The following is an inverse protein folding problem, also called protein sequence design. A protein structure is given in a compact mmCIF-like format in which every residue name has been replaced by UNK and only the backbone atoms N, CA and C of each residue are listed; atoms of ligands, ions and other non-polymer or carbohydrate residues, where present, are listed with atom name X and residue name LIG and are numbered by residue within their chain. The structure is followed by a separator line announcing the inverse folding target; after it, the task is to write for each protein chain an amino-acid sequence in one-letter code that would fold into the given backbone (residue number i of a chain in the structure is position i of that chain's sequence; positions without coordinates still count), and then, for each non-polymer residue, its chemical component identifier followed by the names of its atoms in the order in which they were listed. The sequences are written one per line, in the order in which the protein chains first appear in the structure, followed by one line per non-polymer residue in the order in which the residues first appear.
data_IF_373853045048
#
_entry.id   IF_373853045048
#
_cell.length_a   1.000
_cell.length_b   1.000
_cell.length_c   1.000
_cell.angle_alpha   90.00
_cell.angle_beta   90.00
_cell.angle_gamma   90.00
#
_symmetry.space_group_name_H-M   'P 1'
#
loop_
_entity.id
_entity.type
_entity.pdbx_description
1 polymer ?
#
# COMPACT_ATOMS: atom_id res chain seq x y z
N UNK A 1 -30.39 5.22 -14.77
CA UNK A 1 -29.97 4.16 -15.86
C UNK A 1 -28.83 3.02 -15.45
N UNK A 2 -29.40 1.96 -14.97
CA UNK A 2 -28.51 0.65 -14.82
C UNK A 2 -28.80 -0.03 -16.57
N UNK A 3 -27.35 0.47 -16.75
CA UNK A 3 -26.94 -0.79 -17.92
C UNK A 3 -27.11 -1.86 -17.77
N UNK A 4 -28.21 -2.48 -18.55
CA UNK A 4 -28.28 -4.39 -18.37
C UNK A 4 -27.40 -4.81 -19.13
N UNK A 5 -26.21 -4.24 -19.03
CA UNK A 5 -25.11 -5.44 -19.95
C UNK A 5 -24.59 -6.27 -19.00
N UNK A 6 -25.12 -7.70 -19.36
CA UNK A 6 -24.83 -8.65 -19.25
C UNK A 6 -23.56 -9.05 -18.67
N UNK A 7 -22.91 -8.86 -18.05
CA UNK A 7 -21.39 -9.38 -17.35
C UNK A 7 -20.78 -10.48 -18.52
N UNK A 8 -19.99 -10.41 -18.69
CA UNK A 8 -19.03 -11.33 -20.33
C UNK A 8 -18.47 -12.33 -19.09
N UNK A 9 -19.28 -13.88 -19.10
CA UNK A 9 -18.08 -14.45 -18.27
C UNK A 9 -16.25 -14.82 -18.84
N UNK A 10 -15.60 -15.22 -18.27
CA UNK A 10 -14.43 -15.57 -18.49
C UNK A 10 -14.18 -16.64 -20.06
N UNK A 11 -13.28 -16.28 -20.95
CA UNK A 11 -12.99 -16.78 -22.07
C UNK A 11 -12.61 -18.29 -21.95
N UNK A 12 -12.56 -18.86 -22.11
CA UNK A 12 -12.22 -20.63 -22.75
C UNK A 12 -10.49 -20.49 -22.42
N UNK A 13 -9.64 -19.57 -22.85
CA UNK A 13 -8.73 -19.36 -22.16
C UNK A 13 -8.25 -18.95 -21.17
N UNK A 14 -8.77 -17.83 -20.81
CA UNK A 14 -8.91 -17.97 -19.29
C UNK A 14 -8.56 -18.45 -17.94
N UNK A 15 -10.11 -19.21 -18.37
CA UNK A 15 -10.42 -20.55 -17.17
C UNK A 15 -9.29 -21.12 -17.35
N UNK A 16 -9.04 -21.57 -18.61
CA UNK A 16 -7.43 -22.94 -19.03
C UNK A 16 -6.45 -22.16 -17.91
N UNK A 17 -5.49 -21.20 -18.33
CA UNK A 17 -4.89 -20.43 -18.33
C UNK A 17 -4.58 -20.21 -15.93
N UNK A 18 -6.06 -19.94 -15.32
CA UNK A 18 -6.20 -19.86 -14.26
C UNK A 18 -6.59 -21.30 -13.69
N UNK A 19 -6.60 -22.11 -14.17
CA UNK A 19 -6.77 -23.93 -13.86
C UNK A 19 -5.35 -24.25 -13.64
N UNK A 20 -4.39 -23.86 -14.58
CA UNK A 20 -3.10 -24.43 -14.71
C UNK A 20 -2.28 -23.54 -14.04
N UNK A 21 -2.53 -21.87 -13.62
CA UNK A 21 -2.24 -21.60 -12.21
C UNK A 21 -2.25 -22.14 -10.73
N UNK A 22 -3.43 -22.64 -10.81
CA UNK A 22 -3.98 -22.99 -9.32
C UNK A 22 -3.30 -24.45 -8.89
N UNK A 23 -2.75 -25.58 -10.40
CA UNK A 23 -2.05 -27.03 -10.45
C UNK A 23 -0.62 -26.08 -9.55
N UNK A 24 0.03 -25.40 -10.36
CA UNK A 24 1.73 -25.34 -10.41
C UNK A 24 1.80 -24.49 -8.77
N UNK A 25 1.08 -23.44 -8.27
CA UNK A 25 1.09 -22.51 -7.14
C UNK A 25 1.16 -23.29 -6.20
N UNK A 26 2.16 -23.18 -5.21
CA UNK A 26 2.62 -23.98 -3.99
C UNK A 26 2.31 -22.44 -3.06
N UNK A 27 1.52 -22.06 -3.14
CA UNK A 27 0.96 -21.01 -2.37
C UNK A 27 0.83 -21.27 -0.98
N UNK A 28 1.01 -22.54 -0.41
CA UNK A 28 0.90 -23.01 1.29
C UNK A 28 1.65 -22.28 2.22
N UNK A 29 1.31 -21.17 2.06
CA UNK A 29 1.63 -20.60 3.45
C UNK A 29 0.47 -20.13 4.15
N UNK A 30 0.22 -20.96 5.28
CA UNK A 30 -1.05 -20.93 6.14
C UNK A 30 -0.72 -19.98 7.14
N UNK A 31 0.46 -19.71 6.78
CA UNK A 31 0.93 -18.44 8.26
C UNK A 31 0.35 -17.00 7.92
N UNK A 32 0.22 -16.58 6.59
CA UNK A 32 -0.59 -15.27 6.29
C UNK A 32 -1.79 -15.51 7.01
N UNK A 33 -2.66 -16.57 6.97
CA UNK A 33 -4.47 -16.52 8.29
C UNK A 33 -3.73 -16.16 9.25
N UNK A 34 -2.96 -16.98 9.76
CA UNK A 34 -2.91 -16.25 11.15
C UNK A 34 -2.68 -15.04 10.95
N UNK A 35 -1.48 -14.36 10.83
CA UNK A 35 -0.79 -13.24 10.43
C UNK A 35 -1.84 -11.91 10.11
N UNK A 36 -2.82 -12.32 9.29
CA UNK A 36 -4.11 -11.23 8.74
C UNK A 36 -5.38 -11.34 10.12
N UNK A 37 -5.25 -12.46 10.47
CA UNK A 37 -6.21 -12.51 11.90
C UNK A 37 -5.70 -12.18 13.51
N UNK A 38 -4.16 -12.68 13.42
CA UNK A 38 -3.91 -12.25 15.01
C UNK A 38 -4.35 -11.02 15.19
N UNK A 39 -4.33 -10.85 16.88
CA UNK A 39 -4.60 -9.91 17.71
C UNK A 39 -6.01 -9.38 17.23
N UNK A 40 -7.01 -9.79 16.61
CA UNK A 40 -8.44 -9.30 15.83
C UNK A 40 -9.33 -8.93 17.40
N UNK A 41 -9.82 -7.79 17.73
CA UNK A 41 -10.62 -7.12 18.65
C UNK A 41 -11.86 -7.12 18.67
N UNK A 42 -11.87 -5.96 17.49
CA UNK A 42 -13.56 -5.68 16.85
C UNK A 42 -13.83 -5.58 15.61
N UNK A 43 -15.19 -5.07 15.01
CA UNK A 43 -14.99 -4.89 13.82
C UNK A 43 -16.05 -3.51 13.98
N UNK A 44 -16.05 -3.11 13.14
CA UNK A 44 -17.20 -2.18 12.74
C UNK A 44 -18.48 -2.31 12.62
N UNK A 45 -19.47 -1.63 14.00
CA UNK A 45 -21.01 -2.43 14.23
C UNK A 45 -21.22 -2.78 12.91
N UNK A 46 -21.66 -2.14 11.75
CA UNK A 46 -22.41 -2.52 10.46
C UNK A 46 -21.41 -2.63 9.35
N UNK A 47 -20.31 -2.39 9.53
CA UNK A 47 -19.28 -2.32 8.51
C UNK A 47 -19.56 -1.48 6.99
N UNK A 48 -20.39 -0.76 7.18
CA UNK A 48 -20.87 0.27 6.29
C UNK A 48 -20.35 1.88 6.88
N UNK A 49 -19.98 2.50 6.29
CA UNK A 49 -19.27 4.02 6.49
C UNK A 49 -20.09 4.85 5.71
N UNK A 50 -20.89 6.06 6.45
CA UNK A 50 -21.66 6.58 5.64
C UNK A 50 -20.73 8.34 5.23
N UNK A 51 -21.38 8.07 4.00
CA UNK A 51 -20.43 9.27 3.17
C UNK A 51 -21.12 10.90 3.86
N UNK A 52 -20.29 11.63 3.37
CA UNK A 52 -20.97 13.07 3.86
C UNK A 52 -21.69 13.95 3.39
N UNK A 53 -22.02 12.88 1.89
CA UNK A 53 -23.32 14.26 1.04
C UNK A 53 -24.62 12.73 1.22
N UNK A 54 -24.40 12.44 1.89
CA UNK A 54 -25.21 11.12 2.10
C UNK A 54 -24.71 9.76 0.87
N UNK A 55 -25.29 8.70 1.40
CA UNK A 55 -25.07 7.65 0.52
C UNK A 55 -23.54 6.92 1.77
N UNK A 56 -23.48 6.31 0.59
CA UNK A 56 -22.28 4.78 1.83
C UNK A 56 -20.45 4.95 1.02
N UNK A 57 -19.59 5.61 1.81
CA UNK A 57 -18.27 5.89 1.49
C UNK A 57 -17.67 4.52 1.43
N UNK A 58 -17.42 3.57 2.42
CA UNK A 58 -17.23 2.68 2.11
C UNK A 58 -18.43 1.44 3.11
N UNK A 59 -18.25 0.04 2.19
CA UNK A 59 -18.91 -1.16 2.73
C UNK A 59 -18.02 -2.63 2.73
N UNK A 60 -18.05 -3.20 3.98
CA UNK A 60 -16.82 -4.08 3.90
C UNK A 60 -17.90 -5.12 3.04
N UNK A 61 -19.37 -5.18 3.42
CA UNK A 61 -19.89 -5.78 2.93
C UNK A 61 -19.91 -6.03 1.44
N UNK A 62 -19.30 -5.42 0.11
CA UNK A 62 -19.44 -5.37 -0.51
C UNK A 62 -18.39 -6.40 -1.38
N UNK A 63 -16.98 -7.25 -0.35
CA UNK A 63 -16.77 -7.94 -0.31
C UNK A 63 -16.94 -9.73 0.04
N UNK A 64 -18.03 -9.51 0.62
CA UNK A 64 -18.15 -10.77 1.79
C UNK A 64 -18.09 -12.02 0.27
N UNK A 65 -18.31 -12.08 -0.79
CA UNK A 65 -18.53 -12.76 -1.55
C UNK A 65 -17.41 -13.53 -1.85
N UNK A 66 -16.04 -12.88 -1.28
CA UNK A 66 -14.85 -13.03 -1.50
C UNK A 66 -14.55 -14.14 0.00
N UNK A 67 -15.40 -13.70 1.14
CA UNK A 67 -15.17 -14.72 2.46
C UNK A 67 -15.52 -16.16 2.81
N UNK A 68 -16.72 -15.55 1.62
CA UNK A 68 -18.20 -16.83 1.31
C UNK A 68 -17.78 -18.35 0.72
N UNK A 69 -16.35 -17.93 -0.36
CA UNK A 69 -16.34 -18.42 -1.35
C UNK A 69 -14.84 -18.93 -1.30
N UNK A 70 -14.53 -20.27 -0.96
CA UNK A 70 -12.62 -20.30 -0.51
C UNK A 70 -11.96 -21.20 -2.25
N UNK A 71 -12.63 -21.32 -2.88
CA UNK A 71 -12.14 -21.50 -4.22
C UNK A 71 -12.14 -20.29 -5.44
N UNK A 72 -11.06 -20.08 -6.16
CA UNK A 72 -10.53 -19.46 -6.63
C UNK A 72 -12.17 -19.50 -7.66
N UNK A 73 -12.90 -18.29 -8.61
CA UNK A 73 -13.66 -18.57 -9.21
C UNK A 73 -12.83 -18.86 -11.06
N UNK A 74 -13.40 -19.04 -11.74
CA UNK A 74 -12.39 -19.41 -13.22
C UNK A 74 -11.87 -17.74 -14.17
N UNK A 75 -12.86 -16.94 -13.64
CA UNK A 75 -12.42 -15.76 -14.29
C UNK A 75 -11.29 -15.04 -13.45
N UNK A 76 -10.60 -15.57 -11.87
CA UNK A 76 -10.01 -14.61 -11.30
C UNK A 76 -8.58 -16.10 -11.44
N UNK A 77 -7.35 -15.27 -11.05
CA UNK A 77 -6.68 -16.13 -11.18
C UNK A 77 -6.24 -16.65 -9.93
N UNK A 78 -5.98 -17.49 -9.40
CA UNK A 78 -5.93 -18.15 -7.81
C UNK A 78 -5.12 -17.68 -6.86
N UNK A 79 -3.89 -17.15 -7.07
CA UNK A 79 -2.90 -16.72 -6.54
C UNK A 79 -3.68 -14.90 -5.61
N UNK A 80 -4.29 -14.24 -6.57
CA UNK A 80 -4.94 -12.57 -6.65
C UNK A 80 -6.26 -13.04 -5.64
N UNK A 81 -6.86 -14.16 -6.06
CA UNK A 81 -8.31 -14.51 -4.98
C UNK A 81 -7.91 -15.15 -3.53
N UNK A 82 -6.97 -15.70 -3.57
CA UNK A 82 -6.34 -15.69 -2.29
C UNK A 82 -5.72 -14.48 -1.28
N UNK A 83 -5.09 -13.76 -2.14
CA UNK A 83 -4.09 -12.30 -1.56
C UNK A 83 -5.90 -11.46 -1.20
N UNK A 84 -6.22 -11.38 -1.71
CA UNK A 84 -7.99 -10.40 -2.16
C UNK A 84 -8.76 -10.99 -0.88
N UNK A 85 -9.08 -12.34 -0.61
CA UNK A 85 -9.49 -12.95 0.73
C UNK A 85 -8.73 -12.05 2.19
N UNK A 86 -7.22 -12.29 1.53
CA UNK A 86 -6.88 -11.97 3.42
C UNK A 86 -7.06 -10.27 3.33
N UNK A 87 -7.06 -9.69 1.80
CA UNK A 87 -7.34 -8.33 2.46
C UNK A 87 -8.80 -7.97 2.75
N UNK A 88 -9.66 -9.24 2.73
CA UNK A 88 -10.85 -8.80 2.83
C UNK A 88 -10.83 -9.07 4.60
N UNK A 89 -10.20 -9.64 5.27
CA UNK A 89 -9.65 -9.70 6.78
C UNK A 89 -10.27 -8.24 7.46
N UNK A 90 -10.75 -7.81 8.03
CA UNK A 90 -11.12 -6.39 8.56
C UNK A 90 -11.65 -6.18 10.13
N UNK A 91 -11.16 -5.10 10.67
CA UNK A 91 -11.46 -4.81 11.74
C UNK A 91 -9.95 -4.01 12.41
N UNK A 92 -10.08 -3.60 14.12
CA UNK A 92 -9.45 -3.36 14.95
C UNK A 92 -8.75 -5.07 15.62
N UNK A 93 -7.02 -4.30 15.06
CA UNK A 93 -6.26 -5.58 15.69
C UNK A 93 -4.72 -4.84 16.45
N UNK A 94 -5.03 -5.77 17.43
CA UNK A 94 -3.76 -5.51 18.01
C UNK A 94 -2.47 -6.45 17.49
N UNK A 95 -1.19 -5.47 17.42
CA UNK A 95 -0.12 -5.51 16.72
C UNK A 95 0.98 -5.47 17.72
N UNK A 96 1.08 -4.85 19.00
CA UNK A 96 1.91 -5.24 19.69
C UNK A 96 1.40 -4.56 20.76
N UNK A 97 2.06 -5.00 21.73
CA UNK A 97 1.38 -4.20 22.95
C UNK A 97 1.67 -2.68 23.22
N UNK A 98 0.27 -2.19 22.81
CA UNK A 98 0.54 -0.08 22.62
C UNK A 98 0.27 0.10 21.36
N UNK A 99 0.18 -0.89 20.76
CA UNK A 99 0.11 -0.59 18.75
C UNK A 99 -1.11 -1.49 18.39
N UNK A 100 -1.81 -0.40 18.01
CA UNK A 100 -3.20 -0.93 17.24
C UNK A 100 -3.10 -0.83 15.96
N UNK A 101 -3.81 -1.10 14.76
CA UNK A 101 -4.18 -1.24 13.19
C UNK A 101 -5.73 -1.47 13.11
N UNK A 102 -6.13 -0.30 11.91
CA UNK A 102 -7.30 -1.00 11.70
C UNK A 102 -7.19 -0.99 10.43
N UNK A 103 -7.47 -1.94 10.01
CA UNK A 103 -7.36 -2.41 8.62
C UNK A 103 -8.56 -2.96 8.15
N UNK A 104 -8.91 -2.80 6.58
CA UNK A 104 -9.93 -3.32 5.82
C UNK A 104 -11.10 -1.81 5.50
N UNK A 105 -10.77 -0.69 6.17
CA UNK A 105 -12.04 0.43 5.87
C UNK A 105 -11.53 1.75 5.38
N UNK A 106 -10.46 1.39 3.86
CA UNK A 106 -10.25 2.13 3.52
C UNK A 106 -9.12 1.01 2.52
N UNK A 107 -8.53 1.66 1.58
CA UNK A 107 -7.40 1.36 0.99
C UNK A 107 -6.32 0.89 1.87
N UNK A 108 -5.80 1.71 2.74
CA UNK A 108 -4.71 2.00 3.16
C UNK A 108 -5.16 1.56 4.89
N UNK A 109 -4.08 1.17 5.85
CA UNK A 109 -4.66 1.18 7.33
C UNK A 109 -4.00 2.01 7.98
N UNK A 110 -5.20 2.59 9.08
CA UNK A 110 -4.76 3.48 10.12
C UNK A 110 -3.82 2.64 11.29
N UNK A 111 -2.99 3.20 11.63
CA UNK A 111 -2.39 2.55 13.04
C UNK A 111 -2.34 4.03 14.28
N UNK A 112 -2.77 3.13 15.46
CA UNK A 112 -2.87 3.95 16.69
C UNK A 112 -2.16 3.69 17.54
N UNK A 113 -1.12 4.01 18.42
CA UNK A 113 0.24 4.06 19.07
C UNK A 113 -0.35 4.91 20.55
N UNK A 114 -0.19 3.66 21.70
CA UNK A 114 -0.61 4.67 22.96
C UNK A 114 0.63 5.46 23.28
N UNK A 115 0.50 7.06 23.42
CA UNK A 115 0.73 8.21 23.85
C UNK A 115 0.78 7.60 25.95
N UNK A 116 1.55 8.16 26.14
CA UNK A 116 1.14 9.33 27.56
C UNK A 116 -0.03 9.81 27.70
N UNK A 117 -0.63 10.84 27.04
CA UNK A 117 -1.65 11.76 27.20
C UNK A 117 -2.77 11.45 25.99
N UNK A 118 -1.91 11.13 24.79
CA UNK A 118 -3.53 10.37 23.79
C UNK A 118 -2.85 9.30 23.21
N UNK A 119 -3.24 9.55 21.56
CA UNK A 119 -3.25 8.57 20.26
C UNK A 119 -2.00 9.50 19.85
N UNK A 120 -0.84 8.41 19.20
CA UNK A 120 -0.15 8.97 18.45
C UNK A 120 -1.05 8.46 16.96
N UNK A 121 -1.23 8.98 16.00
CA UNK A 121 -2.28 8.16 15.00
C UNK A 121 -0.56 7.72 13.93
N UNK A 122 -0.55 6.65 13.19
CA UNK A 122 0.14 6.84 11.05
C UNK A 122 -1.06 7.07 10.57
N UNK A 123 -1.07 7.99 9.47
CA UNK A 123 -1.14 7.71 8.10
C UNK A 123 -3.13 7.32 8.62
N UNK A 124 -3.51 8.72 8.20
CA UNK A 124 -4.93 8.92 8.94
C UNK A 124 -5.93 8.41 7.62
N UNK A 125 -6.06 7.61 6.51
CA UNK A 125 -6.38 7.47 5.72
C UNK A 125 -6.78 7.61 4.38
N UNK A 126 -7.69 7.71 3.27
CA UNK A 126 -8.16 8.70 1.94
C UNK A 126 -9.10 9.61 2.87
N UNK A 127 -10.06 9.36 3.68
CA UNK A 127 -10.73 10.50 3.55
C UNK A 127 -11.06 10.24 5.05
N UNK A 128 -11.82 11.61 5.65
CA UNK A 128 -12.16 12.09 7.36
C UNK A 128 -13.02 11.25 7.51
N UNK A 129 -14.20 10.46 6.61
CA UNK A 129 -15.16 9.56 7.38
C UNK A 129 -14.79 8.40 7.63
N UNK A 130 -13.62 7.65 6.51
CA UNK A 130 -13.12 6.34 7.03
C UNK A 130 -12.21 6.60 8.59
N UNK A 131 -11.00 7.47 8.42
CA UNK A 131 -10.86 7.83 9.78
C UNK A 131 -11.26 7.88 10.95
N UNK A 132 -12.18 8.80 10.96
CA UNK A 132 -13.48 9.03 12.35
C UNK A 132 -13.88 7.68 12.71
N UNK A 133 -14.07 6.92 11.74
CA UNK A 133 -15.12 5.60 12.16
C UNK A 133 -13.89 4.88 12.48
N UNK A 134 -12.94 4.97 12.37
CA UNK A 134 -11.06 3.88 12.98
C UNK A 134 -10.97 4.33 14.20
N UNK A 135 -10.86 5.65 14.07
CA UNK A 135 -10.81 6.52 15.82
C UNK A 135 -11.65 6.27 16.49
N UNK A 136 -13.37 6.25 16.34
CA UNK A 136 -14.42 6.01 17.07
C UNK A 136 -14.55 4.52 17.71
N UNK A 137 -13.89 3.52 16.70
CA UNK A 137 -13.68 2.09 17.10
C UNK A 137 -12.10 2.02 17.59
N UNK A 138 -11.64 2.66 17.70
CA UNK A 138 -10.34 2.64 18.73
C UNK A 138 -10.58 2.59 19.99
N UNK A 139 -11.57 4.56 20.08
CA UNK A 139 -11.55 5.03 21.43
C UNK A 139 -12.81 3.84 21.89
N UNK A 140 -14.05 3.59 21.08
CA UNK A 140 -14.74 2.29 22.02
C UNK A 140 -14.38 1.26 22.61
N UNK A 141 -12.97 0.52 22.27
CA UNK A 141 -12.14 -0.78 22.63
C UNK A 141 -11.05 -0.36 23.38
N UNK A 142 -10.93 0.60 23.09
CA UNK A 142 -9.47 0.49 23.77
C UNK A 142 -9.43 2.07 24.92
N UNK A 143 -10.40 2.57 25.04
CA UNK A 143 -10.64 3.27 25.60
C UNK A 143 -10.50 5.02 25.34
N UNK A 144 -11.45 6.02 25.58
CA UNK A 144 -11.35 7.27 24.25
C UNK A 144 -10.03 8.13 25.10
N UNK A 145 -8.97 8.83 23.86
CA UNK A 145 -8.39 9.36 24.08
C UNK A 145 -8.31 10.68 22.74
N UNK A 146 -7.58 11.93 23.27
CA UNK A 146 -7.23 12.65 22.15
C UNK A 146 -5.96 12.23 21.29
N UNK A 147 -6.57 13.03 20.09
CA UNK A 147 -5.53 12.62 19.08
C UNK A 147 -3.85 13.72 19.54
N UNK A 148 -2.89 13.28 20.16
CA UNK A 148 -1.59 14.35 20.06
C UNK A 148 -0.88 14.25 19.14
N UNK A 149 -0.31 13.45 18.40
CA UNK A 149 0.34 13.56 16.97
C UNK A 149 0.25 12.61 16.01
N UNK A 150 0.07 12.90 14.95
CA UNK A 150 0.12 12.69 13.64
C UNK A 150 1.28 12.50 12.57
N UNK A 151 1.68 11.35 12.45
CA UNK A 151 3.03 10.53 11.12
C UNK A 151 2.65 10.64 10.13
N UNK A 152 2.79 11.19 9.10
CA UNK A 152 2.63 10.74 7.46
C UNK A 152 3.92 10.18 7.37
N UNK A 153 3.51 8.67 6.78
CA UNK A 153 4.62 7.95 6.31
C UNK A 153 5.20 8.33 4.90
N UNK A 154 4.18 9.43 4.36
CA UNK A 154 5.14 9.44 2.64
C UNK A 154 3.34 10.31 2.36
N UNK A 155 4.15 10.76 1.03
CA UNK A 155 3.02 12.01 -0.09
C UNK A 155 1.94 11.51 -0.33
N UNK A 156 1.29 10.28 -0.56
CA UNK A 156 0.28 10.12 -1.03
C UNK A 156 -0.92 9.92 -0.07
N UNK A 157 -1.78 10.26 -1.09
CA UNK A 157 -3.18 10.89 -0.44
C UNK A 157 -3.91 9.93 0.42
N UNK A 158 -3.87 8.39 0.23
CA UNK A 158 -4.86 7.17 1.27
C UNK A 158 -3.33 7.69 2.73
N UNK A 159 -2.81 8.17 2.87
CA UNK A 159 -1.93 8.75 4.12
C UNK A 159 -1.99 9.52 4.76
N UNK A 160 -2.63 10.61 3.95
CA UNK A 160 -2.78 11.84 4.74
C UNK A 160 -4.12 12.25 4.75
N UNK A 161 -5.17 11.77 3.40
CA UNK A 161 -6.16 12.22 3.20
C UNK A 161 -7.73 12.30 4.19
N UNK A 162 -7.44 11.47 5.15
CA UNK A 162 -8.36 11.63 6.54
C UNK A 162 -8.01 12.33 7.26
N UNK A 163 -6.93 13.32 7.46
CA UNK A 163 -6.99 13.70 8.57
C UNK A 163 -7.64 14.43 9.71
N UNK A 164 -8.74 15.44 9.27
CA UNK A 164 -9.88 15.76 9.62
C UNK A 164 -10.82 15.22 10.02
N UNK A 165 -10.44 13.56 10.48
CA UNK A 165 -11.07 12.62 10.35
C UNK A 165 -10.28 12.48 12.19
N UNK A 166 -9.24 12.77 12.74
CA UNK A 166 -8.75 12.14 13.42
C UNK A 166 -8.24 13.94 14.34
N UNK A 167 -8.30 14.61 13.69
CA UNK A 167 -7.99 16.17 14.50
C UNK A 167 -8.47 17.18 13.72
N UNK A 168 -8.65 18.66 14.49
CA UNK A 168 -8.99 19.69 13.53
C UNK A 168 -7.80 21.12 13.28
N UNK A 169 -8.14 21.98 12.25
CA UNK A 169 -7.54 22.99 11.86
C UNK A 169 -6.61 23.20 13.24
N UNK A 170 -7.43 23.65 13.74
CA UNK A 170 -7.39 24.57 15.16
C UNK A 170 -6.66 24.07 16.16
N UNK A 171 -7.09 22.67 16.15
CA UNK A 171 -6.01 21.79 17.14
C UNK A 171 -4.65 21.87 17.38
N UNK A 172 -4.42 21.52 15.71
CA UNK A 172 -2.86 21.62 14.96
C UNK A 172 -2.45 23.22 15.26
N UNK A 173 -3.25 24.16 15.06
CA UNK A 173 -2.65 25.57 14.53
C UNK A 173 -2.66 26.08 16.38
N UNK A 174 -3.32 25.69 17.16
CA UNK A 174 -2.86 25.61 18.68
C UNK A 174 -1.58 24.76 19.05
N UNK A 175 -1.53 23.95 19.01
CA UNK A 175 -0.03 23.25 19.33
C UNK A 175 -0.44 22.15 19.87
N UNK A 176 -1.75 21.86 19.75
CA UNK A 176 -2.32 20.16 20.57
C UNK A 176 -2.18 19.36 20.02
N UNK A 177 -1.80 18.98 18.74
CA UNK A 177 -1.74 18.12 17.52
C UNK A 177 -0.44 18.46 16.92
N UNK A 178 0.59 17.95 16.91
CA UNK A 178 2.12 17.86 16.16
C UNK A 178 1.80 17.08 14.81
N UNK A 179 1.73 17.48 13.62
CA UNK A 179 2.29 16.81 12.40
C UNK A 179 3.58 16.08 11.94
N UNK A 180 4.08 15.25 12.08
CA UNK A 180 5.01 14.59 11.69
C UNK A 180 5.21 14.38 9.92
N UNK A 181 6.29 14.52 9.21
CA UNK A 181 6.52 14.51 8.05
C UNK A 181 7.62 14.10 7.61
N UNK A 182 7.85 13.41 6.41
CA UNK A 182 9.63 13.50 5.86
C UNK A 182 9.33 14.25 4.84
N UNK A 183 10.79 15.16 5.12
CA UNK A 183 11.20 15.92 4.44
C UNK A 183 10.82 16.32 2.93
N UNK A 184 9.95 17.47 2.10
CA UNK A 184 9.66 17.92 1.06
C UNK A 184 7.93 17.24 1.14
N UNK A 185 7.24 16.43 2.11
CA UNK A 185 6.03 16.06 2.03
C UNK A 185 4.82 16.53 1.25
N UNK A 186 4.70 18.40 2.23
CA UNK A 186 4.08 19.27 1.36
C UNK A 186 4.15 19.37 -0.12
N UNK A 187 5.22 19.80 -0.67
CA UNK A 187 5.57 19.91 -1.72
C UNK A 187 5.23 18.39 -2.60
N UNK A 188 5.38 17.39 -2.19
CA UNK A 188 5.22 16.37 -3.28
C UNK A 188 3.53 16.01 -3.31
N UNK A 189 3.09 16.03 -2.13
CA UNK A 189 1.35 15.83 -1.86
C UNK A 189 1.08 16.84 -2.90
N UNK A 190 1.39 18.13 -3.17
CA UNK A 190 0.96 19.24 -4.05
C UNK A 190 1.13 19.08 -5.30
N UNK A 191 2.54 18.67 -5.63
CA UNK A 191 2.46 18.37 -6.87
C UNK A 191 2.05 17.35 -7.94
N UNK A 192 1.68 16.13 -6.69
CA UNK A 192 1.00 15.16 -7.51
C UNK A 192 -0.22 15.00 -7.63
N UNK A 193 -1.20 15.57 -6.52
CA UNK A 193 -2.88 16.40 -6.40
C UNK A 193 -3.05 17.32 -6.98
N UNK A 194 -2.09 18.08 -7.52
CA UNK A 194 -2.66 19.25 -7.66
C UNK A 194 -2.34 19.69 -9.18
N UNK A 195 -0.95 19.60 -9.57
CA UNK A 195 -0.28 19.96 -11.21
C UNK A 195 -0.92 18.72 -12.00
N UNK A 196 -0.78 17.84 -11.48
CA UNK A 196 -1.08 16.59 -12.59
C UNK A 196 -2.38 15.97 -12.06
N UNK A 197 -3.33 16.48 -10.69
CA UNK A 197 -4.32 15.99 -10.29
C UNK A 197 -5.60 15.26 -11.06
N UNK A 198 -6.08 16.11 -12.08
CA UNK A 198 -7.25 15.27 -12.77
C UNK A 198 -7.07 14.54 -14.30
N UNK A 199 -5.56 14.69 -14.52
CA UNK A 199 -5.40 13.55 -15.43
C UNK A 199 -5.14 12.08 -14.69
N UNK A 200 -4.52 12.25 -13.50
CA UNK A 200 -4.34 11.20 -12.25
C UNK A 200 -5.31 10.69 -11.83
N UNK A 201 -6.64 11.14 -11.36
CA UNK A 201 -7.40 10.80 -10.89
C UNK A 201 -7.99 10.42 -12.35
N UNK A 202 -8.38 10.60 -13.23
CA UNK A 202 -9.10 9.74 -14.71
C UNK A 202 -8.58 8.58 -14.66
N UNK A 203 -7.28 8.29 -14.78
CA UNK A 203 -6.38 7.52 -14.62
C UNK A 203 -6.36 6.51 -13.51
N UNK A 204 -6.83 6.72 -12.20
CA UNK A 204 -6.93 6.33 -10.81
C UNK A 204 -8.16 5.38 -11.03
N UNK A 205 -9.40 5.59 -12.03
CA UNK A 205 -10.38 4.53 -12.51
C UNK A 205 -10.08 3.87 -13.15
N UNK A 206 -8.72 3.19 -13.39
CA UNK A 206 -8.62 2.34 -13.99
C UNK A 206 -7.67 1.30 -13.13
N UNK A 207 -6.93 1.90 -12.44
CA UNK A 207 -5.79 1.49 -11.62
C UNK A 207 -6.39 0.88 -10.47
N UNK A 208 -7.34 1.64 -9.88
CA UNK A 208 -8.82 0.92 -8.93
C UNK A 208 -9.40 0.63 -9.14
N UNK A 209 -10.02 0.15 -10.34
CA UNK A 209 -11.36 -0.54 -10.85
C UNK A 209 -12.61 0.08 -9.98
N UNK A 210 -12.43 1.14 -9.88
CA UNK A 210 -13.54 1.68 -8.91
C UNK A 210 -15.20 1.79 -9.50
N UNK A 211 -14.93 1.82 -10.91
CA UNK A 211 -15.92 1.63 -11.65
C UNK A 211 -16.41 0.31 -12.13
N UNK A 212 -15.98 -0.48 -11.53
CA UNK A 212 -16.28 -2.09 -12.21
C UNK A 212 -17.36 -2.30 -10.66
N UNK A 213 -18.34 -3.17 -11.12
CA UNK A 213 -19.13 -4.09 -9.88
C UNK A 213 -18.23 -4.63 -9.06
N UNK A 214 -18.39 -4.65 -7.84
CA UNK A 214 -17.96 -5.73 -6.90
C UNK A 214 -18.24 -7.09 -7.14
N UNK A 215 -17.25 -7.98 -7.38
CA UNK A 215 -17.68 -9.15 -8.05
C UNK A 215 -16.58 -10.21 -9.06
N UNK A 216 -16.95 -11.22 -8.67
CA UNK A 216 -16.20 -12.19 -9.44
C UNK A 216 -15.81 -12.54 -10.77
N UNK A 217 -16.27 -11.57 -11.87
CA UNK A 217 -16.48 -10.99 -12.95
C UNK A 217 -16.14 -9.41 -13.12
N UNK A 218 -15.61 -8.61 -11.95
CA UNK A 218 -15.53 -6.84 -12.18
C UNK A 218 -14.35 -7.20 -11.35
N UNK A 219 -14.66 -5.95 -9.92
CA UNK A 219 -13.55 -5.54 -9.47
C UNK A 219 -13.65 -6.46 -8.10
N UNK A 220 -12.30 -7.31 -7.69
CA UNK A 220 -11.94 -7.93 -6.59
C UNK A 220 -11.23 -7.25 -5.69
N UNK A 221 -10.11 -6.88 -5.64
CA UNK A 221 -8.58 -6.39 -5.15
C UNK A 221 -7.80 -5.45 -5.68
N UNK A 222 -7.66 -4.63 -5.09
CA UNK A 222 -6.10 -3.66 -5.90
C UNK A 222 -4.92 -4.10 -5.46
N UNK A 223 -4.79 -4.96 -4.65
CA UNK A 223 -3.59 -5.77 -4.26
C UNK A 223 -2.88 -5.33 -2.91
N UNK A 224 -3.13 -3.85 -2.91
CA UNK A 224 -2.70 -3.16 -1.48
C UNK A 224 -3.85 -3.23 -0.35
N UNK A 225 -4.97 -3.11 -0.97
CA UNK A 225 -6.25 -3.44 -0.26
C UNK A 225 -7.41 -3.45 -1.22
N UNK A 226 -8.56 -3.18 -0.74
CA UNK A 226 -9.93 -4.00 -1.40
C UNK A 226 -10.38 -2.75 -2.67
N UNK A 227 -10.36 -1.28 -2.54
CA UNK A 227 -10.60 -0.05 -3.28
C UNK A 227 -10.32 1.23 -2.57
N UNK A 228 -10.96 2.61 -3.09
CA UNK A 228 -10.67 3.59 -2.73
C UNK A 228 -11.71 4.14 -2.04
N UNK A 229 -11.99 4.53 -0.50
CA UNK A 229 -13.65 4.84 -0.33
C UNK A 229 -13.92 6.35 -1.41
N UNK A 230 -15.25 6.15 -1.14
CA UNK A 230 -16.10 7.35 -2.06
C UNK A 230 -16.34 8.47 -1.58
N UNK A 231 -15.36 9.31 -0.86
CA UNK A 231 -15.35 10.36 -0.04
C UNK A 231 -14.29 11.44 -0.26
N UNK A 232 -14.47 12.30 -0.55
CA UNK A 232 -13.03 13.80 -0.28
C UNK A 232 -11.88 13.52 0.57
N UNK A 233 -10.77 13.83 0.60
CA UNK A 233 -9.66 13.84 1.27
C UNK A 233 -9.62 15.21 1.46
N UNK A 234 -8.55 15.43 2.30
CA UNK A 234 -8.14 16.99 2.93
C UNK A 234 -6.67 16.51 2.95
N UNK A 235 -6.05 18.16 3.29
CA UNK A 235 -4.50 18.20 3.82
C UNK A 235 -4.54 19.20 4.73
N UNK A 236 -4.03 18.84 6.20
CA UNK A 236 -2.95 19.91 6.83
C UNK A 236 -1.33 19.61 6.70
N UNK A 237 -0.79 20.33 6.38
CA UNK A 237 0.11 20.65 6.33
C UNK A 237 1.64 19.75 7.31
N UNK A 238 2.33 19.28 7.61
CA UNK A 238 3.37 19.21 8.78
C UNK A 238 3.33 20.41 9.46
N UNK A 239 3.67 20.23 11.05
CA UNK A 239 4.54 20.91 11.70
C UNK A 239 5.64 21.22 12.02
N UNK A 240 6.19 19.76 11.39
CA UNK A 240 7.68 19.05 11.75
C UNK A 240 8.05 18.35 10.63
N UNK A 241 9.08 18.50 9.98
CA UNK A 241 9.34 17.35 8.76
C UNK A 241 11.09 16.92 9.44
N UNK A 242 11.23 15.41 9.25
CA UNK A 242 12.18 14.76 9.07
C UNK A 242 12.86 14.22 8.05
N UNK A 243 14.41 14.81 8.27
CA UNK A 243 14.82 14.85 7.13
C UNK A 243 16.28 14.01 7.02
N UNK A 244 16.90 13.10 8.36
CA UNK A 244 17.78 11.85 8.29
C UNK A 244 17.42 11.23 8.77
N UNK A 245 17.94 10.15 8.76
CA UNK A 245 18.48 8.48 9.07
C UNK A 245 19.07 8.86 10.41
N UNK A 246 18.61 7.94 11.42
CA UNK A 246 18.87 7.85 12.66
C UNK A 246 18.29 8.99 13.71
N UNK A 247 17.53 10.06 12.75
CA UNK A 247 16.67 11.08 13.89
C UNK A 247 15.77 10.10 15.03
N UNK A 248 15.70 10.98 16.29
CA UNK A 248 15.23 9.78 17.23
C UNK A 248 14.41 11.47 18.52
N UNK A 249 13.09 11.20 18.74
CA UNK A 249 11.66 11.73 19.06
C UNK A 249 11.54 11.13 20.54
N UNK A 250 11.27 11.88 21.30
CA UNK A 250 9.93 11.52 21.97
C UNK A 250 8.90 12.07 21.53
N UNK A 251 8.08 11.50 21.40
CA UNK A 251 6.40 11.90 21.22
C UNK A 251 5.63 11.24 21.85
N UNK A 252 4.76 12.61 22.59
CA UNK A 252 3.82 11.76 23.93
C UNK A 252 4.17 10.56 24.77
N UNK A 253 5.92 10.65 24.98
CA UNK A 253 6.22 10.11 26.21
C UNK A 253 6.64 7.98 25.18
N UNK A 254 6.85 8.48 23.44
CA UNK A 254 7.15 7.09 23.09
C UNK A 254 8.16 7.47 22.23
N UNK A 255 8.91 6.76 21.99
CA UNK A 255 10.14 6.67 21.53
C UNK A 255 10.56 6.76 19.90
N UNK A 256 10.62 6.99 18.94
CA UNK A 256 10.46 6.81 17.49
C UNK A 256 11.94 7.49 16.87
N UNK A 257 12.68 6.22 15.88
CA UNK A 257 13.79 6.48 15.76
C UNK A 257 13.54 6.43 13.89
N UNK A 258 13.58 6.80 13.37
CA UNK A 258 13.49 7.45 11.76
C UNK A 258 14.18 7.22 10.51
N UNK A 259 14.03 6.15 9.74
CA UNK A 259 14.92 6.02 8.79
C UNK A 259 14.24 7.65 7.55
N UNK A 260 14.75 8.13 6.69
CA UNK A 260 14.69 8.58 5.53
C UNK A 260 14.59 7.95 4.40
N UNK A 261 14.26 7.95 3.75
CA UNK A 261 13.62 7.08 2.55
C UNK A 261 13.06 7.59 1.03
N UNK A 262 13.77 8.30 0.30
CA UNK A 262 13.18 9.57 -0.53
C UNK A 262 13.51 8.99 -1.64
N UNK A 263 12.10 9.03 -2.58
CA UNK A 263 12.22 8.61 -4.23
C UNK A 263 12.57 6.48 -4.37
N UNK A 264 11.85 6.35 -2.96
CA UNK A 264 11.26 4.93 -3.25
C UNK A 264 9.75 4.70 -3.45
N UNK A 265 9.13 4.32 -2.87
CA UNK A 265 7.65 4.03 -3.00
C UNK A 265 7.19 5.85 -3.44
N UNK A 266 7.29 6.42 -2.29
CA UNK A 266 7.01 7.83 -2.88
C UNK A 266 7.99 9.06 -2.68
N UNK A 267 8.43 10.12 -3.41
CA UNK A 267 9.40 11.38 -3.78
C UNK A 267 9.70 11.62 -1.98
N UNK A 268 8.83 11.36 -1.29
CA UNK A 268 8.49 12.02 0.32
C UNK A 268 8.46 10.51 1.11
N UNK A 269 9.40 9.74 1.54
CA UNK A 269 8.83 9.34 2.23
C UNK A 269 9.75 8.53 3.62
N UNK A 270 9.74 8.26 4.77
CA UNK A 270 10.17 7.64 5.71
C UNK A 270 9.55 6.18 6.53
N UNK A 271 10.78 5.37 6.95
CA UNK A 271 10.17 4.37 7.98
C UNK A 271 10.61 4.53 9.38
N UNK A 272 9.83 4.07 10.23
CA UNK A 272 10.40 4.71 11.84
C UNK A 272 10.25 3.16 12.74
N UNK A 273 10.75 3.07 13.56
CA UNK A 273 11.13 2.04 14.73
C UNK A 273 10.38 2.56 16.04
N UNK A 274 9.87 2.20 16.90
CA UNK A 274 9.16 2.11 17.91
C UNK A 274 9.80 1.13 18.89
N UNK A 275 11.05 1.64 19.14
CA UNK A 275 11.75 0.71 19.95
C UNK A 275 11.47 -0.07 21.65
N UNK A 276 10.49 0.85 22.16
CA UNK A 276 9.79 0.08 23.28
C UNK A 276 8.81 -0.93 23.17
N UNK A 277 8.58 -1.16 21.80
CA UNK A 277 7.93 -1.94 21.42
C UNK A 277 8.10 -3.07 20.41
N UNK A 278 9.43 -2.95 20.04
CA UNK A 278 9.98 -3.50 18.71
C UNK A 278 9.52 -3.59 17.58
N UNK A 279 8.60 -2.56 17.56
CA UNK A 279 7.82 -2.29 16.24
C UNK A 279 8.40 -1.66 15.41
N UNK A 280 8.49 -1.93 13.81
CA UNK A 280 9.40 -1.05 12.88
C UNK A 280 7.87 -1.09 11.87
N UNK A 281 7.51 0.15 11.42
CA UNK A 281 6.61 0.63 10.64
C UNK A 281 7.54 1.11 9.15
N UNK A 282 7.49 0.41 8.42
CA UNK A 282 8.10 0.21 6.68
C UNK A 282 7.44 0.74 5.72
N UNK A 283 6.78 1.94 6.61
CA UNK A 283 6.16 2.87 5.53
C UNK A 283 4.85 1.82 4.30
N UNK A 284 5.49 1.95 3.00
CA UNK A 284 4.49 1.10 2.07
C UNK A 284 6.01 0.95 1.30
N UNK A 285 7.16 0.99 2.00
CA UNK A 285 8.35 0.42 1.34
C UNK A 285 8.43 -1.28 1.18
N UNK A 286 7.52 -1.89 2.04
CA UNK A 286 7.07 -3.20 1.80
C UNK A 286 5.49 -3.97 2.26
N UNK A 287 5.40 -4.26 0.63
CA UNK A 287 3.59 -4.43 1.16
C UNK A 287 4.03 -5.62 1.03
N UNK A 288 2.79 -6.59 1.06
CA UNK A 288 2.50 -8.15 0.56
C UNK A 288 2.34 -7.82 -0.88
N UNK A 289 3.14 -7.50 -1.74
CA UNK A 289 2.96 -7.68 -3.15
C UNK A 289 4.51 -7.27 -3.57
N UNK A 290 4.28 -7.51 -4.92
CA UNK A 290 5.54 -6.28 -5.70
C UNK A 290 4.90 -5.01 -6.04
N UNK A 291 5.07 -3.94 -5.45
CA UNK A 291 4.78 -2.68 -5.25
C UNK A 291 5.07 -2.20 -7.34
N UNK A 292 3.99 -1.46 -7.57
CA UNK A 292 4.32 -0.78 -9.10
C UNK A 292 5.60 0.37 -8.79
N UNK A 293 6.61 -0.02 -9.71
CA UNK A 293 7.72 1.14 -10.14
C UNK A 293 7.37 2.37 -10.49
N UNK A 294 5.80 2.51 -11.37
CA UNK A 294 5.21 3.62 -11.99
C UNK A 294 3.83 2.71 -12.43
N UNK A 295 3.02 3.69 -11.26
CA UNK A 295 1.61 3.34 -11.08
C UNK A 295 0.75 3.79 -12.58
N UNK A 296 -0.03 2.81 -13.06
CA UNK A 296 -0.64 3.49 -14.30
C UNK A 296 -1.87 5.27 -13.88
N UNK A 297 -2.32 5.42 -12.71
CA UNK A 297 -2.18 6.62 -12.70
C UNK A 297 -1.55 7.79 -12.77
N UNK A 298 -0.10 7.31 -12.85
CA UNK A 298 0.60 8.12 -12.88
C UNK A 298 1.88 9.16 -11.59
N UNK A 299 3.13 9.11 -11.91
CA UNK A 299 3.70 9.33 -10.87
C UNK A 299 5.28 9.69 -11.21
N UNK A 300 6.30 10.16 -10.54
CA UNK A 300 7.62 10.14 -10.83
C UNK A 300 7.44 8.64 -10.87
N UNK A 301 8.75 7.88 -12.11
CA UNK A 301 9.64 6.81 -11.79
C UNK A 301 10.22 6.61 -10.73
N UNK A 302 10.01 5.43 -9.91
CA UNK A 302 10.25 5.19 -8.47
C UNK A 302 11.64 4.53 -8.98
N UNK A 303 12.71 4.55 -7.93
CA UNK A 303 14.17 3.68 -8.35
C UNK A 303 13.98 2.69 -7.26
N UNK A 304 14.06 1.51 -7.72
CA UNK A 304 13.72 0.37 -7.11
C UNK A 304 15.19 0.07 -7.09
N UNK A 305 16.60 0.34 -7.67
CA UNK A 305 17.87 0.40 -7.00
C UNK A 305 18.07 1.03 -5.43
N UNK A 306 17.51 2.08 -5.33
CA UNK A 306 17.50 2.96 -4.59
C UNK A 306 16.43 2.80 -3.03
N UNK A 307 15.25 2.11 -4.12
CA UNK A 307 14.20 1.36 -3.33
C UNK A 307 14.95 -0.09 -2.15
N UNK A 308 15.91 -1.09 -2.73
CA UNK A 308 16.50 -1.94 -2.62
C UNK A 308 17.20 -1.93 -1.63
N UNK A 309 18.05 -0.18 -1.86
CA UNK A 309 18.87 -0.04 -0.61
C UNK A 309 18.94 0.62 0.54
N UNK A 310 17.44 1.27 0.36
CA UNK A 310 16.67 1.54 1.55
C UNK A 310 16.41 0.52 2.59
N UNK A 311 15.87 -0.80 1.98
CA UNK A 311 15.66 -1.68 2.77
C UNK A 311 16.52 -2.49 3.73
N UNK A 312 17.36 -2.47 2.54
CA UNK A 312 19.01 -2.83 3.19
C UNK A 312 19.38 -1.85 4.33
N UNK A 313 19.67 -0.74 4.18
CA UNK A 313 19.81 0.22 5.53
C UNK A 313 18.32 -0.07 6.63
N UNK A 314 17.38 -0.48 6.41
CA UNK A 314 16.61 -0.91 7.19
C UNK A 314 17.28 -1.66 8.28
N UNK A 315 17.05 -3.54 7.78
CA UNK A 315 18.00 -4.07 7.67
C UNK A 315 18.88 -4.15 8.93
N UNK A 316 19.90 -2.73 8.08
CA UNK A 316 21.15 -3.08 9.21
C UNK A 316 21.07 -2.16 10.51
N UNK A 317 19.99 -1.07 10.03
CA UNK A 317 19.64 -0.16 11.52
C UNK A 317 18.63 -1.04 12.74
N UNK A 318 18.00 -1.80 11.84
CA UNK A 318 16.70 -1.53 12.86
C UNK A 318 16.46 -3.46 12.84
N UNK A 319 17.30 -3.88 11.88
CA UNK A 319 17.06 -5.88 12.40
C UNK A 319 17.52 -6.12 13.37
N UNK A 320 18.11 -5.90 13.98
CA UNK A 320 18.54 -6.55 15.52
C UNK A 320 17.62 -5.69 16.40
N UNK A 321 16.82 -5.05 16.47
CA UNK A 321 16.14 -3.93 17.44
C UNK A 321 14.34 -4.23 17.23
N UNK A 322 14.01 -5.05 16.15
CA UNK A 322 12.89 -5.05 15.75
C UNK A 322 12.14 -6.68 16.45
N UNK A 323 11.43 -6.60 16.33
CA UNK A 323 10.71 -8.45 16.91
C UNK A 323 9.37 -8.51 15.77
N UNK A 324 8.47 -7.20 15.40
CA UNK A 324 7.87 -7.47 14.03
C UNK A 324 8.30 -5.91 13.32
N UNK A 325 7.47 -6.48 12.08
CA UNK A 325 7.73 -5.22 11.08
C UNK A 325 5.91 -5.12 10.32
N UNK A 326 5.30 -3.98 9.96
CA UNK A 326 4.30 -3.58 9.97
C UNK A 326 4.15 -2.55 9.01
N UNK A 327 3.38 -2.28 7.80
CA UNK A 327 3.54 -1.81 7.24
C UNK A 327 1.65 -0.75 6.88
N UNK A 328 1.66 0.24 5.97
CA UNK A 328 0.12 0.99 6.07
C UNK A 328 -0.49 0.01 5.28
N UNK A 329 -0.10 -1.05 4.48
CA UNK A 329 -1.25 -1.89 3.68
C UNK A 329 -1.02 -3.21 4.44
N UNK A 330 -1.89 -4.14 4.20
CA UNK A 330 -2.05 -5.38 4.66
C UNK A 330 -1.85 -6.10 5.72
N UNK A 331 -0.75 -6.51 6.07
CA UNK A 331 -1.36 -7.75 7.71
C UNK A 331 0.76 -7.40 8.08
N UNK A 332 0.83 -7.28 9.33
CA UNK A 332 2.00 -7.37 10.08
C UNK A 332 3.04 -8.82 9.47
N UNK A 333 3.93 -8.70 9.76
CA UNK A 333 5.03 -10.09 9.74
C UNK A 333 5.55 -9.98 11.44
N UNK A 334 5.38 -10.89 12.24
CA UNK A 334 5.58 -11.21 13.66
C UNK A 334 6.77 -12.36 13.90
N UNK A 335 7.47 -11.89 15.01
CA UNK A 335 8.70 -12.29 14.72
C UNK A 335 9.86 -12.26 13.74
N UNK A 336 11.09 -12.00 14.91
CA UNK A 336 12.42 -11.27 14.48
C UNK A 336 12.65 -11.78 12.70
N UNK A 337 12.89 -13.07 13.11
CA UNK A 337 13.44 -14.04 11.67
C UNK A 337 12.27 -13.87 10.35
N UNK A 338 11.31 -13.74 10.70
CA UNK A 338 10.13 -13.72 9.69
C UNK A 338 9.94 -12.42 9.13
N UNK A 339 9.84 -11.64 10.21
CA UNK A 339 10.45 -9.72 9.56
C UNK A 339 11.79 -9.78 8.69
N UNK A 340 12.26 -10.23 8.98
CA UNK A 340 14.17 -9.89 8.89
C UNK A 340 14.01 -10.66 7.07
N UNK A 341 13.44 -11.89 7.29
CA UNK A 341 13.37 -12.65 5.69
C UNK A 341 12.21 -12.31 4.73
N UNK A 342 11.13 -11.62 5.35
CA UNK A 342 10.10 -10.89 4.90
C UNK A 342 11.02 -9.38 3.64
N UNK A 343 11.63 -8.73 4.77
CA UNK A 343 12.59 -7.69 4.29
C UNK A 343 13.74 -7.73 3.60
N UNK A 344 14.50 -9.26 3.52
CA UNK A 344 15.07 -9.87 2.45
C UNK A 344 14.74 -10.34 1.11
N UNK A 345 13.58 -10.82 1.27
CA UNK A 345 13.17 -10.86 -0.04
C UNK A 345 12.43 -9.75 -1.03
N UNK A 346 11.94 -8.51 -0.35
CA UNK A 346 11.79 -7.75 -0.76
C UNK A 346 12.62 -6.78 -1.61
N UNK A 347 13.54 -6.57 -1.10
CA UNK A 347 15.09 -5.85 -0.84
C UNK A 347 15.54 -6.46 -2.59
N UNK A 348 15.70 -7.68 -2.65
CA UNK A 348 16.10 -8.98 -3.56
C UNK A 348 15.28 -8.65 -4.47
N UNK A 349 14.02 -8.67 -4.60
CA UNK A 349 12.87 -8.85 -5.57
C UNK A 349 13.24 -7.13 -6.70
N UNK A 350 13.29 -6.36 -5.70
CA UNK A 350 13.38 -4.68 -6.10
C UNK A 350 14.90 -4.67 -7.13
N UNK A 351 16.02 -5.07 -6.36
CA UNK A 351 17.36 -5.13 -6.75
C UNK A 351 17.31 -6.15 -8.04
N UNK A 352 16.87 -7.62 -7.97
CA UNK A 352 17.01 -8.30 -9.53
C UNK A 352 15.76 -7.55 -10.42
N UNK A 353 14.62 -7.02 -10.68
CA UNK A 353 14.01 -6.45 -11.58
C UNK A 353 14.92 -5.13 -11.82
N UNK A 354 15.16 -3.90 -10.82
CA UNK A 354 16.79 -3.41 -11.45
C UNK A 354 17.33 -4.03 -12.27
N UNK A 355 18.76 -5.26 -11.75
CA UNK A 355 19.87 -5.39 -12.20
C UNK A 355 19.38 -6.33 -13.59
N UNK A 356 18.15 -7.22 -13.52
CA UNK A 356 17.84 -7.91 -15.10
C UNK A 356 17.38 -6.95 -15.98
N UNK A 357 16.65 -6.23 -15.52
CA UNK A 357 16.83 -5.39 -16.82
C UNK A 357 17.37 -4.34 -17.35
N UNK A 358 18.66 -3.92 -16.55
CA UNK A 358 19.73 -3.42 -17.21
C UNK A 358 20.67 -4.12 -17.83
N UNK A 359 20.67 -5.05 -17.12
CA UNK A 359 21.53 -6.45 -18.31
C UNK A 359 20.69 -6.66 -19.49
N UNK A 360 19.87 -6.67 -19.65
CA UNK A 360 18.71 -7.14 -20.84
C UNK A 360 19.28 -5.79 -22.13
N UNK A 361 19.05 -4.36 -21.14
CA UNK A 361 19.36 -3.46 -21.60
C UNK A 361 20.80 -3.23 -22.62
N UNK A 362 21.29 -3.12 -22.07
CA UNK A 362 22.87 -3.44 -22.30
C UNK A 362 23.16 -4.06 -23.38
N UNK A 363 22.14 -5.67 -23.70
CA UNK A 363 22.46 -6.46 -24.76
C UNK A 363 21.60 -5.93 -25.82
N UNK A 364 20.83 -4.68 -26.11
CA UNK A 364 20.15 -4.14 -26.85
C UNK A 364 18.81 -4.64 -27.34
N UNK A 365 18.25 -5.29 -26.07
CA UNK A 365 17.08 -5.35 -25.89
C UNK A 365 15.83 -4.39 -25.92
N UNK A 366 14.58 -4.23 -26.16
CA UNK A 366 14.11 -2.98 -26.02
C UNK A 366 13.25 -3.42 -24.42
N UNK A 367 12.27 -2.15 -24.59
CA UNK A 367 11.73 -2.36 -23.38
C UNK A 367 10.59 -3.35 -23.39
N UNK A 368 10.10 -3.59 -24.44
CA UNK A 368 8.95 -4.86 -24.91
C UNK A 368 9.75 -6.13 -24.50
N UNK A 369 10.76 -6.45 -25.52
CA UNK A 369 11.05 -7.81 -25.83
C UNK A 369 11.60 -7.81 -23.63
N UNK A 370 12.03 -6.90 -23.21
CA UNK A 370 12.54 -7.15 -21.41
C UNK A 370 11.33 -7.73 -20.95
N UNK A 371 10.14 -6.80 -21.39
CA UNK A 371 8.88 -7.01 -20.09
C UNK A 371 8.28 -8.40 -20.62
N UNK A 372 8.27 -8.65 -21.61
CA UNK A 372 7.95 -10.07 -22.43
C UNK A 372 8.40 -11.47 -21.96
N UNK A 373 9.73 -11.28 -21.57
CA UNK A 373 10.63 -12.09 -21.29
C UNK A 373 11.05 -12.57 -19.82
N UNK A 374 10.94 -11.70 -19.18
CA UNK A 374 11.49 -11.64 -17.75
C UNK A 374 10.65 -11.97 -16.78
N UNK A 375 10.84 -13.38 -15.98
CA UNK A 375 10.20 -14.55 -15.83
C UNK A 375 10.89 -14.40 -14.30
N UNK A 376 9.74 -14.12 -13.30
CA UNK A 376 10.16 -14.01 -11.92
C UNK A 376 10.51 -15.62 -11.16
N UNK A 377 11.71 -15.17 -10.75
CA UNK A 377 12.63 -17.12 -10.29
C UNK A 377 11.56 -17.66 -9.02
N UNK A 378 11.85 -18.95 -8.86
CA UNK A 378 10.86 -19.26 -7.99
C UNK A 378 11.08 -19.29 -6.52
N UNK A 379 12.34 -18.82 -6.30
CA UNK A 379 13.09 -18.03 -5.01
C UNK A 379 12.06 -16.65 -4.58
N UNK A 380 11.35 -16.09 -5.45
CA UNK A 380 10.16 -15.58 -5.57
C UNK A 380 8.81 -15.84 -5.69
N UNK A 381 9.17 -16.33 -6.39
CA UNK A 381 7.44 -16.86 -7.25
C UNK A 381 6.83 -17.82 -5.67
N UNK A 382 7.19 -18.43 -4.79
CA UNK A 382 6.57 -19.45 -4.04
C UNK A 382 5.91 -18.40 -2.93
N UNK A 383 6.50 -17.17 -2.44
CA UNK A 383 5.68 -16.56 -1.63
C UNK A 383 4.69 -15.19 -2.23
N UNK A 384 3.92 -15.42 -1.33
CA UNK A 384 2.95 -14.42 -1.47
C UNK A 384 2.92 -13.03 -1.85
N UNK A 385 3.93 -12.42 -1.09
CA UNK A 385 4.75 -10.77 -0.38
C UNK A 385 5.71 -10.64 -1.76
N UNK A 386 5.96 -11.48 -2.69
CA UNK A 386 6.78 -11.48 -3.77
C UNK A 386 6.00 -11.23 -4.87
N UNK A 387 4.74 -11.56 -5.35
CA UNK A 387 3.89 -12.05 -6.45
C UNK A 387 3.35 -10.64 -7.08
N UNK A 388 3.37 -10.09 -8.12
CA UNK A 388 2.81 -8.82 -8.53
C UNK A 388 0.91 -9.00 -8.86
N UNK A 389 0.56 -8.34 -7.34
CA UNK A 389 -0.86 -7.96 -7.58
C UNK A 389 -0.72 -6.64 -7.55
N UNK A 390 -0.14 -5.55 -7.15
CA UNK A 390 -0.22 -4.06 -7.41
C UNK A 390 0.56 -3.29 -8.72
N UNK A 391 1.76 -3.84 -9.01
CA UNK A 391 3.01 -3.43 -9.79
C UNK A 391 2.98 -5.50 -10.14
N UNK A 392 3.84 -5.51 -11.30
CA UNK A 392 4.26 -6.98 -12.57
C UNK A 392 5.53 -6.41 -13.02
N UNK A 393 6.46 -7.69 -13.00
CA UNK A 393 7.63 -7.82 -13.87
C UNK A 393 7.41 -7.23 -14.63
N UNK A 394 6.72 -7.15 -16.01
CA UNK A 394 6.03 -6.94 -17.12
C UNK A 394 6.27 -4.94 -17.00
N UNK A 395 5.48 -4.57 -15.91
CA UNK A 395 5.16 -2.95 -16.36
C UNK A 395 6.59 -2.20 -15.31
N UNK A 396 6.87 -3.15 -13.91
CA UNK A 396 8.48 -2.48 -13.33
C UNK A 396 9.58 -2.45 -14.57
N UNK A 397 9.76 -3.43 -15.27
CA UNK A 397 10.80 -3.66 -16.30
C UNK A 397 10.68 -2.59 -17.20
N UNK A 398 9.52 -2.11 -17.69
CA UNK A 398 9.46 -1.13 -18.53
C UNK A 398 10.04 -0.04 -17.40
N UNK A 399 9.52 0.68 -16.12
CA UNK A 399 9.45 1.57 -15.67
C UNK A 399 10.84 1.42 -15.06
N UNK A 400 11.71 0.57 -14.95
CA UNK A 400 13.07 0.76 -15.11
C UNK A 400 13.57 1.53 -16.10
N UNK A 401 13.16 0.76 -17.33
CA UNK A 401 13.88 1.13 -18.57
C UNK A 401 13.36 2.42 -18.89
N UNK A 402 12.30 2.77 -18.84
CA UNK A 402 12.07 4.41 -19.01
C UNK A 402 12.65 5.29 -17.74
N UNK A 403 13.24 5.23 -16.82
CA UNK A 403 14.01 5.74 -15.63
C UNK A 403 15.31 6.12 -15.96
N UNK A 404 15.79 4.87 -16.46
CA UNK A 404 17.56 5.05 -17.43
C UNK A 404 17.61 5.57 -19.06
N UNK A 405 16.77 5.45 -19.46
CA UNK A 405 16.53 6.21 -21.18
C UNK A 405 15.39 6.37 -21.51
N UNK A 406 14.63 6.78 -21.08
CA UNK A 406 13.51 7.95 -21.17
C UNK A 406 12.21 6.43 -21.90
N UNK A 407 11.13 7.40 -22.67
CA UNK A 407 10.26 6.87 -23.35
C UNK A 407 10.46 6.12 -24.83
N UNK A 408 11.40 6.45 -25.37
CA UNK A 408 11.90 6.41 -26.39
C UNK A 408 12.34 4.63 -26.78
N UNK A 409 11.84 4.01 -27.46
CA UNK A 409 12.15 2.59 -28.07
C UNK A 409 13.44 2.56 -29.00
N UNK A 410 14.06 2.97 -29.40
CA UNK A 410 15.11 2.98 -30.16
C UNK A 410 14.82 3.69 -31.61
N UNK A 411 13.41 2.83 -32.10
CA UNK A 411 12.85 2.43 -33.15
C UNK A 411 12.69 3.98 -33.73
N UNK A 412 12.99 4.62 -34.70
CA UNK A 412 12.76 5.41 -35.72
C UNK A 412 11.28 5.70 -35.98
N UNK A 413 10.92 4.66 -35.90
CA UNK A 413 9.19 4.88 -37.24
C UNK A 413 8.15 5.23 -35.70
N UNK A 414 8.72 5.12 -34.46
CA UNK A 414 7.98 5.52 -33.38
C UNK A 414 8.29 6.75 -32.40
N UNK A 415 9.07 6.96 -33.07
CA UNK A 415 9.81 8.81 -32.87
C UNK A 415 8.48 9.62 -33.03
N UNK A 416 8.00 9.71 -34.53
CA UNK A 416 7.49 10.43 -34.45
C UNK A 416 6.39 9.93 -35.70
N UNK A 417 5.51 8.78 -35.06
CA UNK A 417 4.38 8.22 -35.85
C UNK A 417 2.84 8.98 -36.39
N UNK A 418 2.55 8.80 -37.31
CA UNK A 418 0.91 9.08 -38.31
C UNK A 418 0.05 9.23 -37.15
N UNK A 419 -0.39 10.18 -37.00
CA UNK A 419 -1.73 9.90 -36.10
C UNK A 419 -2.57 8.97 -36.61
N UNK A 420 -3.58 8.15 -35.83
CA UNK A 420 -4.46 7.45 -36.45
C UNK A 420 -5.73 8.23 -37.59
N UNK A 421 -5.58 7.98 -38.41
CA UNK A 421 -7.14 8.07 -38.83
C UNK A 421 -7.77 7.89 -38.87
#
# INVERSE_FOLDING_TARGET
MTDSRESKGPSQFTKRVNSQAGSILTLDDPGDWERATRGKIAEHPTGAIAGPLGGIAWNTADFDFMREQEQSPDSVHPSLWRHGRLNAVHGLFEVAPGVWQCRGYDLSNITFIKGKNGWIVIDPLTTAVTAAACLELANQHLGARPVTAVLYTHSHADHYGGILGVTTREDVEAGNVRILAPEGFLREAVSENLLAGPVMNRRALYQFGILLPKGPLGHVDCGLGKTIPLAQGDLIGPTEEISHTGTELDIDGVRVVFQSTPGTEAPAEMNFLFPDHGALCIAENCTHTLHNALPFRGAQVRDTLVWSKYIQEALDIFGDRMDLVFSTHNWPRFGRDDAVKYLELQRDLYRWVHDQTLRRMNHGETQREIAEDLVLPDCFARHGHTRGYYGTIHHNAKAVYQRYIGWYDGNPANLNPHTPE
#
